data_IF_989312686843
#
_entry.id   IF_989312686843
#
_cell.length_a   1.000
_cell.length_b   1.000
_cell.length_c   1.000
_cell.angle_alpha   90.00
_cell.angle_beta   90.00
_cell.angle_gamma   90.00
#
_symmetry.space_group_name_H-M   'P 1'
#
loop_
_entity.id
_entity.type
_entity.pdbx_description
1 polymer ?
#
# COMPACT_ATOMS: atom_id res chain seq x y z
N UNK A 1 14.55 -32.51 65.80
CA UNK A 1 14.81 -33.12 65.12
C UNK A 1 13.35 -32.68 63.93
N UNK A 2 13.51 -31.64 63.16
CA UNK A 2 12.47 -32.05 62.35
C UNK A 2 12.39 -32.35 60.54
N UNK A 3 11.50 -33.12 60.50
CA UNK A 3 11.57 -33.50 58.95
C UNK A 3 10.69 -32.61 58.16
N UNK A 4 11.32 -32.19 57.57
CA UNK A 4 10.46 -30.82 56.52
C UNK A 4 10.03 -31.47 55.15
N UNK A 5 9.49 -31.73 54.50
CA UNK A 5 8.94 -32.88 53.46
C UNK A 5 8.39 -31.67 52.37
N UNK A 6 9.26 -32.05 51.34
CA UNK A 6 9.57 -31.06 49.75
C UNK A 6 8.07 -31.47 49.52
N UNK A 7 7.07 -30.82 48.75
CA UNK A 7 6.45 -30.87 48.23
C UNK A 7 6.80 -30.62 46.52
N UNK A 8 6.89 -31.21 45.76
CA UNK A 8 7.20 -31.37 44.25
C UNK A 8 5.51 -30.58 44.13
N UNK A 9 5.24 -29.70 43.32
CA UNK A 9 4.22 -29.64 42.57
C UNK A 9 4.98 -29.93 40.89
N UNK A 10 3.81 -30.96 40.33
CA UNK A 10 3.95 -31.19 39.25
C UNK A 10 2.97 -30.14 38.72
N UNK A 11 3.05 -29.21 37.73
CA UNK A 11 2.02 -28.89 36.61
C UNK A 11 2.20 -29.45 35.45
N UNK A 12 0.81 -30.74 35.40
CA UNK A 12 0.57 -31.28 33.90
C UNK A 12 0.20 -30.37 33.33
N UNK A 13 0.83 -29.89 31.69
CA UNK A 13 0.26 -29.11 31.22
C UNK A 13 -0.52 -30.12 29.94
N UNK A 14 -1.81 -30.03 30.37
CA UNK A 14 -2.87 -30.55 29.09
C UNK A 14 -2.49 -30.17 27.70
N UNK A 15 -1.65 -31.32 26.80
CA UNK A 15 -1.65 -30.78 25.46
C UNK A 15 -3.02 -30.49 24.84
N UNK A 16 -3.60 -29.14 24.39
CA UNK A 16 -4.57 -29.48 23.93
C UNK A 16 -4.43 -29.11 22.52
N UNK A 17 -4.76 -30.44 22.02
CA UNK A 17 -4.60 -30.44 20.19
C UNK A 17 -5.42 -29.27 19.55
N UNK A 18 -4.06 -28.08 19.10
CA UNK A 18 -4.05 -27.10 17.73
C UNK A 18 -4.91 -27.86 16.85
N UNK A 19 -5.89 -27.42 15.86
CA UNK A 19 -7.00 -28.29 14.72
C UNK A 19 -6.37 -26.47 13.75
N UNK A 20 -4.98 -26.79 13.10
CA UNK A 20 -4.74 -25.50 12.32
C UNK A 20 -5.29 -26.12 11.00
N UNK A 21 -6.71 -26.02 10.91
CA UNK A 21 -7.20 -26.06 9.48
C UNK A 21 -5.87 -25.74 8.15
N UNK A 22 -6.12 -26.05 7.32
CA UNK A 22 -5.31 -25.76 5.98
C UNK A 22 -5.90 -24.98 5.36
N UNK A 23 -5.50 -23.55 5.78
CA UNK A 23 -5.36 -22.75 4.82
C UNK A 23 -4.33 -21.80 4.80
N UNK A 24 -3.13 -21.69 3.91
CA UNK A 24 -2.01 -21.71 3.76
C UNK A 24 -2.36 -20.15 3.68
N UNK A 25 -2.12 -19.00 4.73
CA UNK A 25 -1.57 -17.64 4.64
C UNK A 25 -1.64 -17.29 5.97
N UNK A 26 -1.14 -18.37 7.10
CA UNK A 26 -1.21 -17.59 8.43
C UNK A 26 0.26 -17.84 8.99
N UNK A 27 0.82 -17.13 9.54
CA UNK A 27 1.94 -16.90 9.99
C UNK A 27 1.33 -16.50 11.25
N UNK A 28 0.98 -17.97 12.23
CA UNK A 28 0.70 -17.59 13.53
C UNK A 28 2.04 -17.24 14.42
N UNK A 29 1.99 -15.93 15.23
CA UNK A 29 3.00 -15.65 15.90
C UNK A 29 2.35 -16.19 17.65
N UNK A 30 3.36 -16.91 18.59
CA UNK A 30 2.78 -17.14 19.87
C UNK A 30 1.94 -16.25 20.79
N UNK A 31 0.69 -16.12 20.81
CA UNK A 31 -0.02 -15.23 21.40
C UNK A 31 -1.06 -14.66 21.19
N UNK A 32 -1.15 -14.61 20.14
CA UNK A 32 -1.82 -14.11 19.23
C UNK A 32 -3.33 -15.31 18.90
N UNK A 33 -4.30 -15.07 19.44
CA UNK A 33 -5.66 -15.51 18.78
C UNK A 33 -6.27 -14.69 17.92
N UNK A 34 -6.24 -14.80 16.78
CA UNK A 34 -7.32 -14.27 15.34
C UNK A 34 -8.25 -15.30 15.60
N UNK A 35 -9.52 -14.91 16.13
CA UNK A 35 -10.75 -15.11 15.86
C UNK A 35 -11.43 -15.24 14.70
N UNK A 36 -11.33 -15.81 13.72
CA UNK A 36 -12.20 -15.61 12.08
C UNK A 36 -13.61 -15.30 12.57
N UNK A 37 -14.34 -14.75 13.53
CA UNK A 37 -15.44 -14.14 13.54
C UNK A 37 -15.29 -12.86 13.76
N UNK A 38 -15.10 -11.71 12.91
CA UNK A 38 -15.35 -10.35 12.43
C UNK A 38 -15.05 -10.85 10.64
N UNK A 39 -16.35 -10.25 10.20
CA UNK A 39 -16.25 -10.17 8.42
C UNK A 39 -15.42 -8.59 9.02
N UNK A 40 -14.42 -8.33 8.23
CA UNK A 40 -13.07 -7.38 8.89
C UNK A 40 -13.37 -5.96 7.57
N UNK A 41 -14.33 -6.59 6.31
CA UNK A 41 -14.31 -6.23 5.63
C UNK A 41 -15.72 -5.96 4.89
N UNK A 42 -15.72 -4.25 4.20
CA UNK A 42 -17.27 -3.83 3.89
C UNK A 42 -17.59 -4.81 2.67
N UNK A 43 -16.65 -5.27 1.85
CA UNK A 43 -16.31 -5.67 0.44
C UNK A 43 -15.38 -6.09 0.36
N UNK A 44 -14.87 -7.43 -0.19
CA UNK A 44 -13.95 -8.15 -0.57
C UNK A 44 -14.47 -8.94 -2.17
N UNK A 45 -13.66 -8.47 -3.08
CA UNK A 45 -12.87 -9.09 -4.08
C UNK A 45 -11.68 -9.72 -4.83
N UNK A 46 -11.75 -10.85 -4.66
CA UNK A 46 -10.58 -11.96 -4.86
C UNK A 46 -10.38 -12.00 -6.30
N UNK A 47 -11.26 -12.22 -7.29
CA UNK A 47 -11.26 -13.06 -8.54
C UNK A 47 -11.08 -13.95 -9.08
N UNK A 48 -10.33 -14.59 -8.37
CA UNK A 48 -10.40 -16.38 -8.28
C UNK A 48 -11.57 -17.23 -9.36
N UNK A 49 -12.70 -16.50 -8.61
CA UNK A 49 -13.92 -17.46 -9.21
C UNK A 49 -14.40 -16.48 -10.17
N UNK A 50 -15.17 -17.10 -11.04
CA UNK A 50 -16.11 -16.85 -12.19
C UNK A 50 -16.93 -15.38 -11.59
N UNK A 51 -16.48 -15.24 -10.55
CA UNK A 51 -18.16 -14.18 -9.78
C UNK A 51 -17.20 -12.77 -9.69
N UNK A 52 -17.87 -11.73 -10.15
CA UNK A 52 -17.34 -10.30 -9.91
C UNK A 52 -18.47 -10.24 -8.16
N UNK A 53 -18.25 -11.16 -7.55
CA UNK A 53 -19.25 -10.98 -6.35
C UNK A 53 -18.68 -10.92 -5.14
N UNK A 54 -18.60 -10.16 -4.53
CA UNK A 54 -18.27 -9.74 -3.18
C UNK A 54 -18.56 -11.04 -2.31
N UNK A 55 -17.04 -11.24 -2.05
CA UNK A 55 -17.39 -12.55 -0.55
C UNK A 55 -18.00 -11.96 0.69
N UNK A 56 -17.95 -10.68 0.87
CA UNK A 56 -18.61 -10.01 2.41
C UNK A 56 -20.52 -10.37 1.72
N UNK A 57 -20.66 -8.85 2.43
CA UNK A 57 -21.80 -8.60 2.72
C UNK A 57 -22.68 -8.12 1.15
N UNK A 58 -22.52 -8.58 -0.30
CA UNK A 58 -23.13 -8.57 -0.94
C UNK A 58 -23.25 -7.14 -1.62
N UNK A 59 -22.22 -6.72 -1.51
CA UNK A 59 -21.97 -5.17 -2.42
C UNK A 59 -21.31 -5.83 -3.41
N UNK A 60 -22.18 -6.81 -4.59
CA UNK A 60 -21.73 -6.91 -6.19
C UNK A 60 -21.30 -5.63 -6.99
N UNK A 61 -20.39 -6.39 -7.96
CA UNK A 61 -20.10 -5.43 -8.91
C UNK A 61 -21.26 -5.06 -10.04
N UNK A 62 -21.76 -3.77 -10.46
CA UNK A 62 -23.10 -3.68 -11.00
C UNK A 62 -22.70 -3.24 -12.66
N UNK A 63 -22.09 -2.57 -12.70
CA UNK A 63 -22.25 -1.68 -13.98
C UNK A 63 -20.85 -2.16 -14.73
N UNK A 64 -20.22 -3.11 -15.37
CA UNK A 64 -19.44 -3.35 -15.85
C UNK A 64 -18.89 -3.38 -17.72
N UNK A 65 -18.08 -2.49 -17.60
CA UNK A 65 -17.29 -2.24 -19.21
C UNK A 65 -16.04 -3.15 -19.55
N UNK A 66 -16.34 -4.21 -20.68
CA UNK A 66 -15.18 -4.69 -21.23
C UNK A 66 -13.85 -5.01 -20.39
N UNK A 67 -14.19 -6.05 -19.21
CA UNK A 67 -13.32 -6.33 -18.56
C UNK A 67 -12.90 -7.88 -18.77
N UNK A 68 -11.68 -8.44 -18.87
CA UNK A 68 -11.05 -9.22 -18.94
C UNK A 68 -10.20 -10.06 -17.71
N UNK A 69 -10.23 -11.41 -17.75
CA UNK A 69 -9.16 -12.13 -16.74
C UNK A 69 -7.58 -11.87 -17.26
N UNK A 70 -6.79 -12.08 -15.91
CA UNK A 70 -5.62 -11.90 -16.13
C UNK A 70 -4.93 -12.95 -15.39
N UNK A 71 -3.67 -12.88 -15.26
CA UNK A 71 -2.85 -13.61 -14.54
C UNK A 71 -2.51 -12.70 -12.88
N UNK A 72 -3.03 -12.82 -12.26
CA UNK A 72 -2.60 -12.07 -10.80
C UNK A 72 -1.37 -12.44 -10.12
N UNK A 73 -0.83 -11.43 -9.30
CA UNK A 73 -0.01 -11.76 -8.19
C UNK A 73 -0.67 -13.40 -7.33
N UNK A 74 -1.44 -13.36 -6.81
CA UNK A 74 -2.08 -14.53 -6.31
C UNK A 74 -3.24 -14.58 -6.90
N UNK A 75 -3.66 -16.14 -7.97
CA UNK A 75 -4.69 -16.53 -8.80
C UNK A 75 -4.74 -15.77 -10.06
N UNK A 76 -6.20 -15.49 -9.88
CA UNK A 76 -6.85 -14.75 -10.94
C UNK A 76 -6.91 -13.48 -10.74
N UNK A 77 -6.76 -12.25 -11.64
CA UNK A 77 -7.36 -10.79 -11.43
C UNK A 77 -7.99 -10.74 -13.02
N UNK A 78 -8.05 -9.29 -12.80
CA UNK A 78 -8.91 -8.27 -13.73
C UNK A 78 -8.37 -7.50 -14.69
N UNK A 79 -8.48 -8.07 -15.61
CA UNK A 79 -7.57 -6.67 -16.80
C UNK A 79 -8.39 -5.72 -17.14
N UNK A 80 -7.82 -4.45 -17.21
CA UNK A 80 -8.64 -2.89 -17.96
C UNK A 80 -7.81 -2.82 -19.14
N UNK A 81 -8.51 -2.46 -20.16
CA UNK A 81 -7.94 -1.85 -21.24
C UNK A 81 -8.92 -0.69 -21.39
N UNK A 82 -8.62 -0.28 -22.60
CA UNK A 82 -9.33 0.95 -23.24
C UNK A 82 -10.91 1.22 -22.88
N UNK A 83 -11.15 2.20 -21.77
CA UNK A 83 -12.67 1.96 -21.53
C UNK A 83 -13.50 0.88 -20.65
N UNK A 84 -12.52 -0.07 -20.49
CA UNK A 84 -13.08 -0.65 -19.21
C UNK A 84 -13.46 -0.12 -17.96
N UNK A 85 -14.25 -0.47 -17.23
CA UNK A 85 -14.63 0.21 -15.64
C UNK A 85 -15.45 -1.29 -15.01
N UNK A 86 -15.47 -1.20 -13.49
CA UNK A 86 -16.58 -1.22 -13.19
C UNK A 86 -17.01 -0.18 -11.50
N UNK A 87 -18.25 -0.59 -11.24
CA UNK A 87 -18.58 -0.08 -10.68
C UNK A 87 -19.28 -0.75 -9.21
N UNK A 88 -19.20 -0.29 -8.06
CA UNK A 88 -19.79 -1.18 -6.53
C UNK A 88 -20.67 0.03 -5.90
N UNK A 89 -21.82 -0.39 -5.91
CA UNK A 89 -22.61 0.59 -5.09
C UNK A 89 -23.13 0.01 -4.26
N UNK A 90 -22.66 0.46 -2.62
CA UNK A 90 -22.96 0.28 -1.47
C UNK A 90 -24.30 0.45 -0.59
N UNK A 91 -24.16 -0.75 0.02
CA UNK A 91 -25.92 -0.42 0.64
C UNK A 91 -25.62 -1.34 2.04
N UNK A 92 -25.78 -0.76 3.25
CA UNK A 92 -25.68 0.32 3.34
C UNK A 92 -24.64 1.13 2.78
N UNK A 93 -25.10 2.69 2.46
CA UNK A 93 -23.96 3.74 2.38
C UNK A 93 -22.80 3.71 3.40
N UNK A 94 -21.59 4.08 2.99
CA UNK A 94 -20.36 4.32 3.98
C UNK A 94 -20.95 5.26 4.85
N UNK A 95 -21.18 5.37 6.18
CA UNK A 95 -20.80 6.84 6.70
C UNK A 95 -20.05 7.08 7.68
N UNK A 96 -18.95 7.03 7.39
CA UNK A 96 -17.88 7.19 8.73
C UNK A 96 -16.62 8.16 8.08
N UNK A 97 -16.18 9.27 9.15
CA UNK A 97 -14.85 9.35 8.99
C UNK A 97 -13.96 8.57 8.85
N UNK A 98 -13.67 7.25 8.92
CA UNK A 98 -12.71 6.81 8.44
C UNK A 98 -12.87 5.49 8.01
N UNK A 99 -12.17 5.14 6.95
CA UNK A 99 -12.32 3.85 5.82
C UNK A 99 -10.77 3.52 4.93
N UNK A 100 -10.74 2.54 4.81
CA UNK A 100 -9.76 2.33 3.81
C UNK A 100 -10.23 1.28 2.60
N UNK A 101 -9.47 1.59 1.58
CA UNK A 101 -9.72 0.81 0.49
C UNK A 101 -8.79 0.45 0.39
N UNK A 102 -8.11 -0.89 0.24
CA UNK A 102 -7.05 -1.83 -0.53
C UNK A 102 -7.22 -2.13 -1.62
N UNK A 103 -6.36 -2.16 -2.70
CA UNK A 103 -6.09 -3.24 -3.94
C UNK A 103 -4.66 -3.57 -4.28
N UNK A 104 -4.23 -4.23 -5.37
CA UNK A 104 -3.89 -4.79 -6.35
C UNK A 104 -3.03 -3.94 -7.66
N UNK A 105 -2.43 -3.78 -8.31
CA UNK A 105 -2.39 -3.52 -9.34
C UNK A 105 -1.45 -3.47 -9.81
N UNK A 106 -1.25 -3.82 -11.71
CA UNK A 106 0.14 -3.48 -12.34
C UNK A 106 0.04 -2.84 -13.79
N UNK A 107 0.34 -2.06 -13.99
CA UNK A 107 0.94 -1.58 -15.62
C UNK A 107 1.27 -2.63 -16.28
N UNK A 108 0.77 -2.49 -17.84
CA UNK A 108 2.09 -3.58 -18.66
C UNK A 108 2.88 -2.72 -19.36
N UNK A 109 2.05 -1.60 -20.14
CA UNK A 109 3.08 -0.17 -20.07
C UNK A 109 2.99 1.13 -19.45
N UNK A 110 3.81 1.54 -19.15
CA UNK A 110 3.45 2.67 -17.94
C UNK A 110 4.74 3.90 -18.53
N UNK A 111 4.52 5.46 -18.52
CA UNK A 111 5.70 6.01 -19.35
C UNK A 111 5.87 6.51 -20.35
N UNK A 112 7.02 7.03 -20.79
CA UNK A 112 7.50 7.36 -21.92
C UNK A 112 6.36 7.63 -23.32
N UNK A 113 5.40 6.40 -23.86
CA UNK A 113 5.26 6.85 -24.70
C UNK A 113 3.38 7.65 -24.70
N UNK A 114 3.14 7.51 -23.32
CA UNK A 114 1.85 7.79 -23.51
C UNK A 114 1.64 9.04 -21.93
N UNK A 115 1.02 9.93 -22.20
CA UNK A 115 1.20 11.21 -21.31
C UNK A 115 -0.34 11.93 -21.43
N UNK A 116 -0.60 11.15 -20.10
CA UNK A 116 -1.99 11.13 -19.36
C UNK A 116 -1.90 11.68 -18.21
N UNK A 117 -3.15 11.85 -17.82
CA UNK A 117 -3.28 11.95 -16.38
C UNK A 117 -4.69 11.26 -16.29
N UNK A 118 -5.34 10.53 -15.30
CA UNK A 118 -6.74 10.05 -15.52
C UNK A 118 -6.88 9.84 -13.97
N UNK A 119 -7.96 9.02 -13.90
CA UNK A 119 -8.52 8.49 -12.38
C UNK A 119 -8.79 7.03 -12.89
N UNK A 120 -8.02 6.14 -11.69
CA UNK A 120 -7.90 4.69 -11.63
C UNK A 120 -8.82 4.33 -10.58
N UNK A 121 -9.16 4.93 -9.69
CA UNK A 121 -10.24 5.24 -8.51
C UNK A 121 -11.14 5.87 -8.25
N UNK A 122 -11.99 6.32 -7.99
CA UNK A 122 -12.99 7.13 -7.85
C UNK A 122 -14.02 7.02 -6.84
N UNK A 123 -14.08 7.57 -5.52
CA UNK A 123 -15.03 7.76 -4.70
C UNK A 123 -16.39 8.87 -5.26
N UNK A 124 -17.20 8.36 -4.68
CA UNK A 124 -18.84 9.13 -4.81
C UNK A 124 -19.38 9.48 -3.71
N UNK A 125 -20.27 10.86 -3.45
CA UNK A 125 -20.78 10.45 -2.29
C UNK A 125 -22.13 10.53 -2.44
N UNK A 126 -22.49 10.48 -3.70
CA UNK A 126 -23.76 10.19 -4.31
C UNK A 126 -24.21 9.11 -5.43
N UNK A 127 -25.18 8.36 -5.56
CA UNK A 127 -25.46 7.57 -6.50
C UNK A 127 -25.44 8.05 -8.15
N UNK A 128 -25.57 9.04 -8.45
CA UNK A 128 -26.24 9.92 -9.65
C UNK A 128 -25.54 10.95 -10.06
N UNK A 129 -24.95 11.79 -8.79
CA UNK A 129 -24.01 13.11 -8.97
C UNK A 129 -22.78 12.02 -9.25
N UNK A 130 -22.00 13.10 -10.40
CA UNK A 130 -20.69 12.33 -10.52
C UNK A 130 -19.63 13.22 -9.87
N UNK A 131 -20.09 14.11 -8.80
CA UNK A 131 -19.06 14.98 -8.13
C UNK A 131 -17.88 14.21 -7.67
N UNK A 132 -16.95 13.82 -8.59
CA UNK A 132 -15.59 12.99 -7.40
C UNK A 132 -15.44 13.85 -6.22
N UNK A 133 -14.99 12.91 -5.08
CA UNK A 133 -15.10 12.84 -3.68
C UNK A 133 -13.43 12.69 -3.44
N UNK A 134 -13.15 11.80 -3.73
CA UNK A 134 -11.57 11.19 -3.57
C UNK A 134 -11.27 10.30 -5.10
N UNK A 135 -10.13 10.31 -5.33
CA UNK A 135 -9.90 9.38 -6.31
C UNK A 135 -7.93 9.21 -6.22
N UNK A 136 -7.63 8.25 -6.80
CA UNK A 136 -6.46 7.63 -7.07
C UNK A 136 -6.71 8.11 -8.63
N UNK A 137 -5.64 8.58 -8.72
CA UNK A 137 -5.34 9.43 -10.19
C UNK A 137 -3.69 9.14 -10.58
N UNK A 138 -3.46 8.19 -11.66
CA UNK A 138 -2.38 8.27 -12.32
C UNK A 138 -1.93 9.54 -13.10
N UNK A 139 -0.63 9.66 -13.18
CA UNK A 139 0.01 10.63 -14.01
C UNK A 139 1.19 10.13 -14.75
N UNK A 140 0.99 9.87 -15.53
CA UNK A 140 1.80 9.32 -16.89
C UNK A 140 2.82 9.52 -17.11
N UNK A 141 2.74 11.75 -17.08
CA UNK A 141 4.00 11.69 -17.43
C UNK A 141 4.92 12.30 -17.01
N UNK A 142 4.78 12.10 -15.44
CA UNK A 142 5.74 11.66 -14.17
C UNK A 142 5.16 10.40 -13.55
N UNK A 143 5.37 8.92 -14.01
CA UNK A 143 4.85 7.78 -13.63
C UNK A 143 4.62 7.66 -12.39
N UNK A 144 3.52 7.90 -11.60
CA UNK A 144 3.18 8.36 -9.96
C UNK A 144 1.61 7.88 -9.81
N UNK A 145 1.51 7.71 -9.17
CA UNK A 145 -0.04 8.17 -8.08
C UNK A 145 -0.28 9.38 -7.58
N UNK A 146 -1.37 9.73 -7.20
CA UNK A 146 -2.09 10.97 -6.71
C UNK A 146 -2.96 10.59 -6.14
N UNK A 147 -2.99 11.31 -4.96
CA UNK A 147 -4.34 11.79 -4.37
C UNK A 147 -5.12 12.77 -5.19
N UNK A 148 -6.28 12.68 -5.70
CA UNK A 148 -7.15 13.65 -5.43
C UNK A 148 -8.32 13.74 -4.63
N UNK A 149 -8.67 15.24 -4.27
CA UNK A 149 -9.94 15.56 -3.40
C UNK A 149 -10.62 17.22 -4.11
N UNK A 150 -11.18 16.87 -5.04
CA UNK A 150 -11.74 18.11 -5.79
C UNK A 150 -10.84 18.77 -6.41
N UNK A 151 -10.55 20.14 -6.26
CA UNK A 151 -9.75 20.91 -7.03
C UNK A 151 -7.90 20.39 -6.38
N UNK A 152 -8.16 19.81 -4.96
CA UNK A 152 -6.45 19.52 -4.07
C UNK A 152 -5.97 18.27 -5.05
N UNK A 153 -5.05 17.94 -5.19
CA UNK A 153 -3.85 17.13 -5.45
C UNK A 153 -2.52 17.16 -5.02
N UNK A 154 -2.43 15.85 -4.53
CA UNK A 154 -0.71 15.49 -3.61
C UNK A 154 0.02 14.14 -4.73
N UNK A 155 1.09 14.64 -5.46
CA UNK A 155 1.33 13.67 -6.31
C UNK A 155 2.16 12.49 -4.99
N UNK A 156 2.44 11.52 -5.32
CA UNK A 156 3.36 10.48 -4.46
C UNK A 156 4.58 10.54 -4.70
N UNK A 157 5.33 10.06 -3.42
CA UNK A 157 6.66 10.02 -4.31
C UNK A 157 7.34 8.98 -4.46
N UNK A 158 6.35 7.79 -4.77
CA UNK A 158 6.58 6.50 -5.39
C UNK A 158 6.76 7.04 -7.16
N UNK A 159 7.39 6.19 -8.08
CA UNK A 159 7.50 6.18 -9.84
C UNK A 159 6.88 4.48 -10.08
N UNK A 160 6.23 4.84 -10.93
CA UNK A 160 5.88 3.78 -11.73
C UNK A 160 6.65 3.00 -12.74
N UNK A 161 6.60 1.31 -12.80
CA UNK A 161 7.36 0.84 -13.73
C UNK A 161 6.50 0.08 -13.66
N UNK A 162 6.75 -0.28 -15.55
CA UNK A 162 5.83 -1.18 -16.08
C UNK A 162 6.23 -3.00 -15.50
N UNK A 163 5.16 -3.74 -15.52
CA UNK A 163 5.10 -5.05 -15.18
C UNK A 163 5.66 -5.60 -13.52
N UNK A 164 5.37 -4.39 -12.95
CA UNK A 164 5.48 -4.31 -11.68
C UNK A 164 4.13 -4.25 -10.80
N UNK A 165 3.91 -5.26 -9.50
CA UNK A 165 2.52 -5.42 -8.62
C UNK A 165 2.97 -4.75 -7.79
N UNK A 166 2.10 -3.33 -7.70
CA UNK A 166 1.58 -2.56 -6.46
C UNK A 166 1.05 -2.64 -5.50
N UNK A 167 0.99 -2.62 -4.47
CA UNK A 167 -0.33 -2.72 -3.29
C UNK A 167 -0.65 -1.36 -2.73
N UNK A 168 -1.85 -0.71 -2.99
CA UNK A 168 -2.16 0.31 -2.37
C UNK A 168 -3.25 0.45 -1.55
N UNK A 169 -2.63 1.55 -0.61
CA UNK A 169 -3.97 1.44 0.49
C UNK A 169 -4.57 3.07 0.34
N UNK A 170 -5.25 3.23 0.43
CA UNK A 170 -6.22 4.50 0.49
C UNK A 170 -7.10 4.51 1.34
N UNK A 171 -6.27 5.81 2.20
CA UNK A 171 -6.96 5.29 4.30
C UNK A 171 -7.10 6.69 4.16
N UNK A 172 -8.79 7.25 4.57
CA UNK A 172 -8.55 8.24 5.48
C UNK A 172 -8.86 8.13 7.00
N UNK A 173 -8.45 8.78 7.48
CA UNK A 173 -8.79 9.09 9.21
C UNK A 173 -9.07 10.28 9.57
N UNK A 174 -10.29 10.24 9.68
CA UNK A 174 -10.52 11.59 10.31
C UNK A 174 -10.87 12.40 8.86
N UNK A 175 -9.64 13.87 8.95
CA UNK A 175 -9.59 14.32 7.96
C UNK A 175 -8.33 13.87 7.03
N UNK A 176 -7.54 13.17 7.35
CA UNK A 176 -5.80 12.97 6.83
C UNK A 176 -6.61 11.65 5.72
N UNK A 177 -6.45 11.94 3.95
CA UNK A 177 -6.06 11.08 3.61
C UNK A 177 -5.02 10.52 3.28
N UNK A 178 -4.64 9.72 3.70
CA UNK A 178 -3.31 8.63 3.65
C UNK A 178 -3.52 7.64 1.93
N UNK A 179 -2.87 7.94 1.32
CA UNK A 179 -1.44 7.14 0.10
C UNK A 179 -0.85 6.25 0.42
N UNK A 180 -0.88 4.99 0.75
CA UNK A 180 0.83 3.93 1.19
C UNK A 180 0.33 3.34 -0.03
N UNK A 181 1.57 2.58 -0.79
CA UNK A 181 1.93 1.89 -1.47
C UNK A 181 3.33 0.88 -0.87
N UNK A 182 2.94 -0.33 -1.75
CA UNK A 182 3.72 -1.64 -0.97
C UNK A 182 4.36 -1.33 0.68
N UNK A 183 3.12 -0.82 1.27
CA UNK A 183 3.19 -0.68 2.62
C UNK A 183 4.05 0.65 2.98
N UNK A 184 4.64 1.76 2.13
CA UNK A 184 4.92 3.05 2.88
C UNK A 184 3.86 4.30 2.29
N UNK A 185 4.01 5.16 3.20
CA UNK A 185 3.26 6.26 2.96
C UNK A 185 3.73 6.92 1.98
N UNK A 186 3.32 7.26 0.49
CA UNK A 186 4.09 8.06 -0.21
C UNK A 186 2.96 9.36 -0.77
N UNK A 187 1.64 9.21 -0.07
CA UNK A 187 1.37 10.59 -0.43
C UNK A 187 0.43 11.19 0.94
N UNK A 188 -0.10 12.16 1.40
CA UNK A 188 -0.79 13.03 2.17
C UNK A 188 -1.56 13.95 1.86
N UNK A 189 -3.13 14.37 1.79
CA UNK A 189 -3.82 15.03 1.96
C UNK A 189 -4.43 15.06 3.30
N UNK A 190 -4.65 16.29 3.43
CA UNK A 190 -5.93 16.92 4.36
C UNK A 190 -6.73 17.78 4.20
N UNK A 191 -7.94 16.77 3.97
CA UNK A 191 -9.62 17.32 4.03
C UNK A 191 -10.09 18.41 5.01
N UNK A 192 -11.02 19.45 4.22
CA UNK A 192 -11.54 20.24 4.80
C UNK A 192 -12.94 18.95 6.18
N UNK A 193 -13.10 18.22 5.42
CA UNK A 193 -14.49 17.87 5.98
C UNK A 193 -14.61 16.04 6.14
N UNK A 194 -15.35 15.75 6.71
CA UNK A 194 -15.48 13.71 7.09
C UNK A 194 -15.75 13.55 5.40
N UNK A 195 -15.82 12.43 5.48
CA UNK A 195 -15.84 12.43 3.72
C UNK A 195 -16.34 10.50 3.61
N UNK A 196 -17.31 10.33 3.37
CA UNK A 196 -18.38 9.17 3.34
C UNK A 196 -18.86 9.20 1.83
N UNK A 197 -19.07 7.92 1.20
CA UNK A 197 -19.30 7.51 -0.27
C UNK A 197 -20.66 6.43 0.09
N UNK A 198 -20.84 6.45 -1.34
CA UNK A 198 -21.86 5.59 -1.52
C UNK A 198 -22.03 4.53 -2.98
N UNK A 199 -21.07 5.21 -3.88
CA UNK A 199 -20.34 4.41 -4.83
C UNK A 199 -18.90 4.57 -5.00
N UNK A 200 -18.42 3.45 -5.60
CA UNK A 200 -16.74 3.09 -5.88
C UNK A 200 -16.51 2.81 -7.50
N UNK A 201 -15.73 3.87 -8.19
CA UNK A 201 -15.59 3.17 -9.91
C UNK A 201 -14.33 3.04 -9.86
N UNK A 202 -14.26 1.51 -10.54
CA UNK A 202 -12.80 1.69 -11.10
C UNK A 202 -12.65 1.62 -12.47
N UNK A 203 -12.00 2.06 -13.22
CA UNK A 203 -11.84 1.98 -13.90
C UNK A 203 -10.58 3.04 -15.12
N UNK A 204 -10.36 3.05 -16.44
CA UNK A 204 -9.70 4.05 -16.99
C UNK A 204 -10.65 4.95 -17.98
N UNK A 205 -10.37 6.02 -17.17
CA UNK A 205 -10.56 7.37 -17.88
C UNK A 205 -9.16 8.05 -18.58
N UNK A 206 -9.60 8.27 -19.63
CA UNK A 206 -8.69 9.22 -20.66
C UNK A 206 -8.30 7.75 -21.46
N UNK A 207 -6.85 8.11 -22.56
CA UNK A 207 -6.44 6.60 -22.71
C UNK A 207 -4.88 6.54 -21.69
N UNK A 208 -5.24 6.25 -20.37
CA UNK A 208 -4.54 5.88 -19.33
C UNK A 208 -4.25 4.49 -20.07
N UNK A 209 -2.79 4.00 -19.46
CA UNK A 209 -2.59 2.32 -20.21
C UNK A 209 -2.91 1.57 -19.38
N UNK A 210 -3.37 -0.01 -19.94
CA UNK A 210 -4.14 -1.06 -19.74
C UNK A 210 -3.63 -1.16 -18.36
N UNK A 211 -4.48 -2.00 -17.43
CA UNK A 211 -3.44 -2.78 -16.14
C UNK A 211 -4.35 -3.71 -15.76
N UNK A 212 -3.70 -4.47 -14.88
CA UNK A 212 -4.13 -5.32 -13.92
C UNK A 212 -4.31 -5.42 -12.70
N UNK A 213 -5.96 -5.79 -11.79
CA UNK A 213 -6.11 -5.43 -10.70
C UNK A 213 -6.21 -6.71 -10.02
N UNK A 214 -6.00 -6.61 -8.79
CA UNK A 214 -6.39 -8.19 -7.70
C UNK A 214 -6.43 -7.61 -6.21
N UNK A 215 -7.62 -8.54 -5.59
CA UNK A 215 -7.53 -8.35 -3.80
C UNK A 215 -8.30 -7.05 -3.53
N UNK A 216 -9.42 -6.39 -4.14
CA UNK A 216 -9.86 -5.14 -3.84
C UNK A 216 -10.41 -5.59 -2.52
N UNK A 217 -10.24 -4.74 -1.56
CA UNK A 217 -10.53 -4.80 -0.21
C UNK A 217 -11.50 -3.40 0.52
N UNK A 218 -12.38 -3.85 0.77
CA UNK A 218 -12.56 -2.06 1.56
C UNK A 218 -13.32 -2.68 3.25
N UNK A 219 -12.72 -1.13 3.94
CA UNK A 219 -12.89 -1.70 5.11
C UNK A 219 -13.86 -0.28 5.63
N UNK A 220 -14.39 -0.64 6.71
CA UNK A 220 -15.02 0.35 7.17
C UNK A 220 -14.40 0.77 8.41
N UNK A 221 -13.29 1.06 8.75
CA UNK A 221 -12.05 1.69 9.58
C UNK A 221 -10.92 2.14 9.13
N UNK A 222 -10.19 2.49 9.68
CA UNK A 222 -8.67 2.79 9.47
C UNK A 222 -8.37 1.57 9.69
N UNK A 223 -7.34 1.30 8.80
CA UNK A 223 -6.22 0.02 9.05
C UNK A 223 -5.06 0.68 9.46
N UNK A 224 -4.28 0.13 10.37
CA UNK A 224 -3.41 0.61 11.24
C UNK A 224 -2.04 0.46 10.21
N UNK A 225 -0.93 1.21 10.37
CA UNK A 225 -0.04 1.26 9.96
C UNK A 225 0.74 -0.04 9.85
N UNK A 226 0.55 -0.64 10.76
CA UNK A 226 0.91 -2.04 11.40
C UNK A 226 0.61 -3.66 10.42
N UNK A 227 -0.69 -2.80 10.08
CA UNK A 227 -1.44 -4.23 9.38
C UNK A 227 -0.89 -3.88 8.07
N UNK A 228 -1.12 -2.38 7.50
CA UNK A 228 -0.69 -2.14 5.98
C UNK A 228 0.59 -2.96 5.50
N UNK A 229 1.78 -2.67 6.87
CA UNK A 229 3.31 -3.66 6.68
C UNK A 229 2.89 -5.11 6.37
N UNK A 230 2.32 -5.54 7.68
CA UNK A 230 2.03 -7.26 7.62
C UNK A 230 1.25 -7.13 6.21
N UNK A 231 0.23 -6.55 5.58
CA UNK A 231 -0.33 -6.97 4.67
C UNK A 231 0.38 -6.70 3.48
N UNK A 232 1.76 -5.79 3.23
CA UNK A 232 2.56 -5.79 2.32
C UNK A 232 3.87 -5.96 2.02
N UNK A 233 4.17 -7.19 3.28
CA UNK A 233 5.10 -8.34 3.19
C UNK A 233 5.46 -9.30 1.37
N UNK A 234 4.14 -9.21 1.42
CA UNK A 234 4.62 -10.20 -0.17
C UNK A 234 5.73 -9.11 -1.06
N UNK A 235 5.61 -7.73 -0.94
CA UNK A 235 6.63 -6.56 -1.55
C UNK A 235 7.63 -6.66 -1.00
N UNK A 236 8.46 -7.78 0.13
CA UNK A 236 9.83 -7.64 0.08
C UNK A 236 9.59 -6.05 1.29
N UNK A 237 9.20 -5.38 2.25
CA UNK A 237 9.06 -4.10 2.43
C UNK A 237 8.86 -3.80 3.95
N UNK A 238 9.78 -3.19 4.66
CA UNK A 238 9.49 -2.92 6.08
C UNK A 238 9.70 -1.52 5.80
N UNK A 239 8.39 -0.49 6.03
CA UNK A 239 7.84 0.18 5.28
C UNK A 239 8.00 1.60 6.03
N UNK A 240 8.39 1.83 7.69
CA UNK A 240 8.80 2.44 8.09
C UNK A 240 10.43 3.12 8.77
N UNK A 241 11.17 2.00 7.95
CA UNK A 241 12.69 1.69 8.11
C UNK A 241 13.60 2.49 7.16
N UNK A 242 13.13 2.88 5.79
CA UNK A 242 13.76 4.10 4.80
C UNK A 242 12.70 5.12 4.62
N UNK A 243 13.21 6.15 4.25
CA UNK A 243 12.87 7.37 3.96
C UNK A 243 13.08 7.70 2.56
N UNK A 244 12.88 8.31 1.56
CA UNK A 244 13.36 8.70 0.09
C UNK A 244 13.28 10.57 1.19
N UNK A 245 14.68 11.02 1.19
CA UNK A 245 15.07 11.89 1.23
C UNK A 245 15.35 13.03 0.18
N UNK A 246 15.47 12.32 -0.97
CA UNK A 246 15.71 13.21 -2.61
C UNK A 246 16.21 12.71 -3.54
N UNK A 247 15.94 12.80 -4.83
CA UNK A 247 16.33 12.31 -5.62
C UNK A 247 16.86 13.89 -6.64
N UNK A 248 18.10 13.09 -7.18
CA UNK A 248 19.05 14.11 -7.64
C UNK A 248 19.52 15.27 -6.77
N UNK A 249 19.88 14.54 -5.64
CA UNK A 249 20.30 16.35 -4.88
C UNK A 249 22.03 16.19 -4.40
N UNK A 250 22.44 16.93 -4.17
CA UNK A 250 23.96 16.84 -3.40
C UNK A 250 24.03 16.68 -2.08
N UNK A 251 25.34 16.00 -1.92
CA UNK A 251 25.51 15.49 -0.32
C UNK A 251 24.92 15.77 0.94
N UNK A 252 25.24 18.04 0.55
CA UNK A 252 24.93 18.75 1.84
C UNK A 252 23.48 18.05 2.14
N UNK A 253 22.42 18.06 0.90
CA UNK A 253 21.00 17.89 0.63
C UNK A 253 20.94 16.65 1.23
N UNK A 254 21.29 15.56 1.25
CA UNK A 254 21.57 13.87 1.24
C UNK A 254 21.66 14.09 2.63
N UNK A 255 22.11 14.64 3.43
CA UNK A 255 21.83 14.76 5.44
C UNK A 255 20.79 15.50 6.03
N UNK A 256 20.04 15.54 5.31
CA UNK A 256 19.23 16.42 5.74
C UNK A 256 17.52 15.43 6.31
N UNK A 257 17.61 14.32 7.16
CA UNK A 257 17.06 13.25 7.29
C UNK A 257 16.40 13.76 8.42
N UNK A 258 14.45 13.64 8.44
CA UNK A 258 13.76 13.63 9.46
C UNK A 258 14.44 13.40 11.01
N UNK A 259 13.71 13.74 11.88
CA UNK A 259 13.92 13.29 13.44
C UNK A 259 14.08 11.81 13.63
N UNK A 260 14.92 11.33 14.58
CA UNK A 260 14.78 9.47 14.67
C UNK A 260 15.33 8.69 13.05
N UNK A 261 15.82 9.90 12.09
CA UNK A 261 16.46 9.14 11.06
C UNK A 261 17.55 9.65 10.72
N UNK A 262 18.83 9.06 10.26
CA UNK A 262 19.96 9.27 10.02
C UNK A 262 20.03 8.87 8.22
N UNK A 263 20.82 9.56 7.40
CA UNK A 263 21.44 9.42 6.26
C UNK A 263 22.08 7.74 6.10
N UNK A 264 21.32 7.00 5.50
CA UNK A 264 21.77 5.49 5.29
C UNK A 264 23.20 5.52 5.28
N UNK A 265 23.65 4.46 5.86
CA UNK A 265 24.62 3.69 6.15
C UNK A 265 25.16 2.32 4.61
N UNK A 266 25.95 2.56 4.34
CA UNK A 266 26.53 1.31 3.16
C UNK A 266 25.74 0.28 3.47
N UNK A 267 25.92 -0.29 5.09
CA UNK A 267 25.26 -1.33 5.23
C UNK A 267 23.94 -1.14 4.95
N UNK A 268 23.33 -0.69 5.64
CA UNK A 268 21.85 -0.48 5.47
C UNK A 268 21.46 -0.23 4.00
N UNK A 269 21.96 0.72 2.95
CA UNK A 269 21.84 0.54 2.01
C UNK A 269 21.64 -0.74 0.82
N UNK A 270 22.96 -1.84 0.64
CA UNK A 270 23.13 -2.78 0.80
C UNK A 270 22.08 -3.66 1.49
N UNK A 271 21.93 -3.88 2.68
CA UNK A 271 20.71 -5.09 3.27
C UNK A 271 19.44 -4.59 3.17
N UNK A 272 19.51 -3.04 2.84
CA UNK A 272 17.40 -3.43 2.48
C UNK A 272 17.01 -1.70 1.82
N UNK A 273 18.17 -0.98 1.82
CA UNK A 273 17.30 0.65 1.49
C UNK A 273 17.73 0.37 -0.32
N UNK A 274 18.39 0.22 -1.13
CA UNK A 274 18.42 -0.67 -2.50
C UNK A 274 17.30 -0.82 -2.70
N UNK A 275 17.09 -2.24 -2.13
CA UNK A 275 15.68 -3.03 -2.73
C UNK A 275 14.58 -1.96 -2.56
N UNK A 276 14.15 -1.81 -1.30
CA UNK A 276 13.24 -0.87 -1.04
C UNK A 276 13.16 0.77 -2.47
N UNK A 277 14.36 1.33 -2.36
CA UNK A 277 14.30 2.02 -3.32
C UNK A 277 13.48 1.54 -4.92
N UNK A 278 14.44 0.09 -5.14
CA UNK A 278 13.82 0.02 -6.28
C UNK A 278 12.66 0.10 -6.69
N UNK A 279 12.12 -1.14 -5.74
CA UNK A 279 10.85 -0.97 -5.47
C UNK A 279 9.78 0.22 -5.63
N UNK A 280 10.51 0.80 -5.14
CA UNK A 280 9.68 2.41 -5.10
C UNK A 280 9.58 3.27 -6.23
N UNK A 281 10.58 2.62 -7.38
CA UNK A 281 11.17 3.17 -8.79
C UNK A 281 12.07 4.96 -8.44
N UNK A 282 12.61 4.91 -7.16
CA UNK A 282 13.59 5.98 -6.86
C UNK A 282 14.89 5.65 -7.70
N UNK A 283 15.19 6.60 -8.00
CA UNK A 283 15.87 6.95 -9.13
C UNK A 283 16.54 6.60 -10.27
N UNK A 284 17.77 6.01 -11.23
CA UNK A 284 17.77 5.95 -12.33
C UNK A 284 18.62 4.52 -12.22
N UNK A 285 18.77 3.57 -11.76
CA UNK A 285 19.67 2.39 -10.68
C UNK A 285 20.86 1.93 -12.07
N UNK A 286 21.09 2.73 -13.37
CA UNK A 286 22.10 2.24 -14.17
C UNK A 286 23.11 3.46 -14.29
N UNK A 287 22.67 4.82 -13.90
CA UNK A 287 23.55 6.04 -13.49
C UNK A 287 22.82 7.02 -12.63
N UNK A 288 22.69 6.24 -11.24
CA UNK A 288 22.07 7.03 -10.01
C UNK A 288 23.12 6.81 -9.08
N UNK A 289 23.80 8.02 -8.32
CA UNK A 289 24.95 7.69 -7.48
C UNK A 289 24.09 7.58 -5.72
N UNK A 290 24.50 6.62 -5.08
CA UNK A 290 23.58 6.78 -3.80
C UNK A 290 24.46 7.39 -2.88
N UNK A 291 23.64 8.05 -2.12
CA UNK A 291 24.60 9.12 -1.04
C UNK A 291 24.54 7.67 0.05
N UNK A 292 25.51 7.50 0.42
CA UNK A 292 25.40 6.93 2.05
C UNK A 292 26.06 7.95 2.97
N UNK A 293 26.12 7.31 4.52
CA UNK A 293 26.57 8.44 5.54
C UNK A 293 28.42 8.48 5.14
N UNK A 294 29.22 7.14 4.98
CA UNK A 294 30.28 7.11 4.22
C UNK A 294 30.82 8.00 3.42
N UNK A 295 30.22 8.71 2.38
CA UNK A 295 30.13 9.11 1.26
C UNK A 295 31.36 10.03 1.45
N UNK A 296 32.36 10.37 0.77
CA UNK A 296 33.48 11.10 0.46
C UNK A 296 32.99 12.25 -0.39
N UNK A 297 32.77 13.37 0.44
CA UNK A 297 32.05 15.08 -0.32
C UNK A 297 33.12 15.03 -1.26
N UNK A 298 34.21 15.22 -1.17
CA UNK A 298 35.29 15.23 -2.40
C UNK A 298 35.47 14.50 -3.59
N UNK A 299 34.91 13.22 -3.60
CA UNK A 299 35.57 12.53 -4.47
C UNK A 299 33.87 12.75 -5.30
N UNK A 300 33.08 13.22 -4.97
CA UNK A 300 31.81 13.37 -5.75
C UNK A 300 31.18 15.10 -5.65
N UNK A 301 32.23 15.89 -5.71
CA UNK A 301 32.16 17.20 -5.67
C UNK A 301 31.01 17.56 -6.96
N UNK A 302 30.48 18.12 -7.12
CA UNK A 302 28.72 18.63 -8.04
C UNK A 302 28.48 17.37 -8.58
N UNK A 303 28.80 16.11 -8.24
CA UNK A 303 27.11 14.73 -8.93
C UNK A 303 26.35 14.99 -7.80
N UNK A 304 25.30 14.87 -8.36
CA UNK A 304 23.85 14.53 -8.04
C UNK A 304 23.74 13.13 -7.53
N UNK A 305 22.89 12.90 -7.11
CA UNK A 305 22.66 11.54 -6.74
C UNK A 305 21.03 11.51 -5.46
N UNK A 306 21.02 9.53 -5.49
CA UNK A 306 19.61 9.81 -4.44
C UNK A 306 20.18 9.71 -2.81
N UNK A 307 19.59 10.20 -2.42
CA UNK A 307 19.87 10.22 -0.67
C UNK A 307 18.38 8.91 0.43
N UNK A 308 19.01 7.99 1.08
CA UNK A 308 17.93 7.48 1.75
C UNK A 308 17.91 7.80 2.71
N UNK A 309 17.07 7.90 4.32
CA UNK A 309 16.85 8.10 4.99
C UNK A 309 16.76 6.82 5.97
N UNK A 310 17.48 6.30 6.84
CA UNK A 310 17.62 4.95 7.91
C UNK A 310 16.67 5.42 8.74
N UNK A 311 15.65 4.88 9.68
CA UNK A 311 15.28 4.75 11.04
C UNK A 311 16.19 4.36 11.82
N UNK A 312 16.31 5.43 12.74
CA UNK A 312 17.12 5.12 13.64
C UNK A 312 16.15 3.90 14.85
N UNK A 313 17.59 2.65 14.96
CA UNK A 313 17.32 1.88 15.93
C UNK A 313 17.32 2.52 17.60
N UNK A 314 16.17 3.18 17.80
CA UNK A 314 15.80 3.18 19.26
C UNK A 314 16.09 1.59 20.02
N UNK A 315 17.67 1.45 20.21
CA UNK A 315 17.77 -0.15 21.60
C UNK A 315 16.71 0.38 22.74
N UNK A 316 15.37 0.23 22.49
CA UNK A 316 14.78 -0.06 24.05
C UNK A 316 15.26 -1.25 24.57
N UNK A 317 16.13 -0.51 26.11
CA UNK A 317 16.95 -1.81 26.91
C UNK A 317 15.37 -1.90 27.47
N UNK A 318 15.61 -3.34 27.26
CA UNK A 318 14.28 -3.96 27.50
C UNK A 318 14.57 -4.45 28.93
#
# INVERSE_FOLDING_TARGET
>A
MLIIINFFIITTYSLEEYDCGLNVQTLCAPGMKIREKYQPYFGFWNFDLDKLVDSGPHNHITNINELSRSSSMMGTGVYFKKDSEFEVQFVPSFEGSQWTVSFQIMFEEIGRKIKEVGNILTLFDEIEDHQNLVSIVVDTTIPTFAIKENSQSVNSNMRLQPQLWYQLFLVLSDKSIKLFVNGIECAKLQSGKAISFKKLKIGLENELPSFNLDTLKLFNRKIEEWEILASSQLFQMNGDWVLLQCENCQFEQAKQCPFSYHLCTTVELYSFGINIAKNMGWGIWNNTNIWSSESNPNKFKNKEGLALCCKDLDFVLI
#
